data_IF_097274245474
#
_entry.id   IF_097274245474
#
_cell.length_a   1.000
_cell.length_b   1.000
_cell.length_c   1.000
_cell.angle_alpha   90.00
_cell.angle_beta   90.00
_cell.angle_gamma   90.00
#
_symmetry.space_group_name_H-M   'P 1'
#
loop_
_entity.id
_entity.type
_entity.pdbx_description
1 polymer ?
#
# COMPACT_ATOMS: atom_id res chain seq x y z
N UNK A 1 -5.67 -17.37 -4.06
CA UNK A 1 -7.01 -17.23 -3.69
C UNK A 1 -7.51 -16.20 -2.58
N UNK A 2 -7.70 -14.87 -2.54
CA UNK A 2 -7.64 -13.91 -2.30
C UNK A 2 -8.70 -12.31 -2.59
N UNK A 3 -8.89 -12.73 -3.82
CA UNK A 3 -9.62 -11.59 -4.84
C UNK A 3 -11.09 -11.41 -4.48
N UNK A 4 -11.97 -12.14 -3.83
CA UNK A 4 -13.20 -11.82 -3.47
C UNK A 4 -13.65 -11.28 -2.35
N UNK A 5 -12.77 -10.87 -1.83
CA UNK A 5 -13.39 -10.04 -0.34
C UNK A 5 -13.23 -8.73 -0.79
N UNK A 6 -13.90 -7.74 -0.21
CA UNK A 6 -14.61 -6.42 -0.73
C UNK A 6 -13.52 -5.86 0.93
N UNK A 7 -12.64 -4.88 0.04
CA UNK A 7 -11.08 -4.30 1.04
C UNK A 7 -9.82 -4.89 0.69
N UNK A 8 -10.07 -6.23 0.34
CA UNK A 8 -8.94 -7.12 -0.07
C UNK A 8 -8.31 -6.31 -1.41
N UNK A 9 -7.05 -6.36 -1.27
CA UNK A 9 -6.02 -5.29 -2.60
C UNK A 9 -4.98 -6.37 -2.41
N UNK A 10 -4.33 -6.49 -3.76
CA UNK A 10 -3.04 -6.76 -3.75
C UNK A 10 -2.12 -6.10 -4.75
N UNK A 11 -3.00 -4.79 -5.49
CA UNK A 11 -2.05 -3.84 -6.31
C UNK A 11 -1.70 -4.48 -7.82
N UNK A 12 -2.45 -5.78 -8.20
CA UNK A 12 -2.14 -6.10 -9.29
C UNK A 12 -3.09 -6.06 -10.69
N UNK A 13 -3.64 -5.15 -10.06
CA UNK A 13 -4.64 -4.24 -11.16
C UNK A 13 -4.17 -3.50 -12.93
N UNK A 14 -4.48 -4.42 -13.52
CA UNK A 14 -3.85 -3.55 -14.59
C UNK A 14 -3.91 -2.09 -14.85
N UNK A 15 -3.15 -1.75 -15.82
CA UNK A 15 -2.86 -0.13 -16.59
C UNK A 15 -2.86 0.77 -15.15
N UNK A 16 -2.30 0.14 -13.86
CA UNK A 16 -2.61 0.77 -12.61
C UNK A 16 -3.59 1.33 -12.40
N UNK A 17 -4.73 0.69 -12.66
CA UNK A 17 -5.95 1.26 -11.26
C UNK A 17 -6.56 0.85 -10.23
N UNK A 18 -5.67 0.93 -9.49
CA UNK A 18 -5.92 0.01 -8.38
C UNK A 18 -6.41 0.72 -7.08
N UNK A 19 -6.50 2.08 -7.33
CA UNK A 19 -7.58 2.39 -6.95
C UNK A 19 -8.92 2.31 -6.72
N UNK A 20 -9.52 2.01 -7.88
CA UNK A 20 -11.16 1.41 -8.70
C UNK A 20 -11.15 -0.42 -7.97
N UNK A 21 -9.81 -0.38 -8.10
CA UNK A 21 -9.90 -2.29 -7.83
C UNK A 21 -10.08 -2.51 -6.25
N UNK A 22 -9.21 -1.91 -5.92
CA UNK A 22 -9.13 -1.78 -4.08
C UNK A 22 -9.82 -1.23 -3.33
N UNK A 23 -10.54 0.12 -3.77
CA UNK A 23 -11.83 0.78 -2.78
C UNK A 23 -10.91 1.49 -2.15
N UNK A 24 -9.40 2.69 -2.63
CA UNK A 24 -8.51 2.53 -1.70
C UNK A 24 -8.25 4.10 -2.68
N UNK A 25 -7.86 5.62 -1.86
CA UNK A 25 -7.90 6.14 -2.76
C UNK A 25 -7.04 7.48 -2.06
N UNK A 26 -5.88 8.08 -2.70
CA UNK A 26 -4.93 9.00 -2.04
C UNK A 26 -5.98 9.90 -1.20
N UNK A 27 -5.26 10.38 0.09
CA UNK A 27 -5.89 12.04 0.41
C UNK A 27 -5.63 12.82 -0.02
N UNK A 28 -6.14 14.18 -0.56
CA UNK A 28 -5.79 15.40 -0.67
C UNK A 28 -5.31 16.08 -0.12
N UNK A 29 -5.42 15.92 1.37
CA UNK A 29 -4.76 16.86 2.78
C UNK A 29 -3.96 16.47 3.21
N UNK A 30 -3.15 15.25 2.70
CA UNK A 30 -1.48 15.03 3.09
C UNK A 30 -0.41 15.58 2.29
N UNK A 31 0.72 15.35 2.62
CA UNK A 31 1.73 16.23 1.88
C UNK A 31 2.36 15.62 0.86
N UNK A 32 2.10 14.43 0.36
CA UNK A 32 3.17 13.72 -0.84
C UNK A 32 1.91 12.35 -1.18
N UNK A 33 2.38 12.05 -2.04
CA UNK A 33 1.53 10.70 -1.92
C UNK A 33 2.26 9.11 -2.35
N UNK A 34 1.37 8.23 -2.18
CA UNK A 34 1.82 6.48 -1.78
C UNK A 34 2.00 6.28 -3.93
N UNK A 35 2.65 5.39 -4.22
CA UNK A 35 3.00 4.78 -5.36
C UNK A 35 3.31 3.54 -5.44
N UNK A 36 2.59 3.27 -6.65
CA UNK A 36 2.94 1.32 -6.94
C UNK A 36 3.88 1.33 -7.79
N UNK A 37 4.53 0.86 -7.31
CA UNK A 37 5.71 0.26 -7.35
C UNK A 37 5.87 -0.90 -8.20
N UNK A 38 7.28 -1.52 -8.60
CA UNK A 38 7.78 -3.10 -8.69
C UNK A 38 9.14 -3.43 -8.39
N UNK A 39 9.36 -4.66 -8.26
CA UNK A 39 11.05 -5.10 -8.03
C UNK A 39 11.96 -4.48 -8.78
N UNK A 40 11.11 -4.16 -10.14
CA UNK A 40 12.74 -4.06 -11.02
C UNK A 40 12.82 -1.89 -10.94
N UNK A 41 11.83 -1.61 -10.34
CA UNK A 41 12.27 -0.12 -10.04
C UNK A 41 12.59 -0.19 -8.65
N UNK A 42 12.88 -0.96 -7.49
CA UNK A 42 13.77 -0.76 -6.52
C UNK A 42 14.89 -1.77 -6.29
N UNK A 43 15.01 -2.43 -7.39
CA UNK A 43 16.02 -3.18 -7.13
C UNK A 43 16.50 -4.20 -6.02
N UNK A 44 17.53 -4.47 -5.58
CA UNK A 44 18.24 -5.26 -4.31
C UNK A 44 17.10 -4.50 -2.73
N UNK A 45 16.51 -3.80 -2.67
CA UNK A 45 16.44 -2.68 -1.68
C UNK A 45 15.06 -3.12 -0.90
N UNK A 46 14.21 -3.68 -1.84
CA UNK A 46 12.96 -4.14 -1.51
C UNK A 46 13.21 -5.84 -1.09
N UNK A 47 11.97 -6.50 -0.94
CA UNK A 47 12.00 -7.55 -0.78
C UNK A 47 11.75 -8.76 -2.07
N UNK A 48 12.82 -9.49 -1.62
CA UNK A 48 12.85 -10.08 -3.36
C UNK A 48 11.86 -11.02 -3.60
N UNK A 49 10.29 -11.12 -2.97
CA UNK A 49 8.68 -11.40 -3.37
C UNK A 49 8.27 -10.68 -2.58
N UNK A 50 7.10 -9.89 -3.24
CA UNK A 50 6.15 -9.60 -2.70
C UNK A 50 5.16 -10.70 -1.88
N UNK A 51 4.51 -10.67 -1.26
CA UNK A 51 3.60 -10.87 0.30
C UNK A 51 2.42 -11.83 -0.51
N UNK A 52 2.19 -11.62 -1.93
CA UNK A 52 0.86 -11.64 -2.73
C UNK A 52 1.57 -13.13 -3.44
N UNK A 53 0.83 -14.06 -2.88
CA UNK A 53 0.41 -15.54 -3.44
C UNK A 53 0.33 -15.40 -4.73
N UNK A 54 1.63 -16.14 -5.55
CA UNK A 54 1.61 -16.39 -6.58
C UNK A 54 2.74 -15.53 -7.56
N UNK A 55 2.56 -14.63 -8.68
CA UNK A 55 3.71 -14.21 -9.11
C UNK A 55 3.13 -12.19 -8.66
N UNK A 56 2.98 -11.95 -7.83
CA UNK A 56 2.88 -10.45 -7.44
C UNK A 56 4.20 -9.76 -7.50
N UNK A 57 3.92 -9.00 -8.12
CA UNK A 57 4.79 -7.68 -8.42
C UNK A 57 4.79 -5.84 -8.20
N UNK A 58 3.35 -5.65 -7.64
CA UNK A 58 3.15 -4.56 -7.11
C UNK A 58 3.19 -4.51 -5.65
N UNK A 59 3.11 -3.33 -5.13
CA UNK A 59 2.97 -2.54 -3.66
C UNK A 59 3.01 -1.27 -3.70
N UNK A 60 2.46 -0.41 -2.89
CA UNK A 60 2.25 0.83 -2.49
C UNK A 60 3.75 0.99 -1.50
N UNK A 61 4.10 2.03 -2.21
CA UNK A 61 5.53 2.62 -1.88
C UNK A 61 5.61 4.55 -1.42
N UNK A 62 6.24 4.30 -0.51
CA UNK A 62 6.53 5.68 -0.58
C UNK A 62 8.06 6.12 -0.46
N UNK A 63 8.90 6.86 -0.89
CA UNK A 63 10.10 6.97 -0.64
C UNK A 63 10.23 8.37 0.59
N UNK A 64 10.71 7.98 1.50
CA UNK A 64 10.98 8.97 2.76
C UNK A 64 12.45 9.79 2.51
N UNK A 65 13.05 9.42 1.73
CA UNK A 65 14.79 9.56 1.26
C UNK A 65 14.39 11.70 0.78
N UNK A 66 13.46 11.82 0.25
CA UNK A 66 12.46 13.10 -0.58
C UNK A 66 12.10 14.15 0.43
N UNK A 67 11.83 13.61 1.81
CA UNK A 67 10.86 14.13 2.06
C UNK A 67 11.32 14.69 3.84
N UNK A 68 10.47 15.64 4.57
CA UNK A 68 11.03 16.18 5.65
C UNK A 68 10.07 15.56 6.91
N UNK A 69 10.70 15.74 7.83
CA UNK A 69 10.07 15.22 9.34
C UNK A 69 8.77 16.10 9.51
N UNK A 70 7.92 15.41 9.64
CA UNK A 70 6.54 15.78 9.82
C UNK A 70 5.57 15.47 8.40
N UNK A 71 6.35 15.41 7.35
CA UNK A 71 5.29 15.14 5.83
C UNK A 71 4.91 13.75 6.29
N UNK A 72 3.45 13.42 5.31
CA UNK A 72 2.21 11.95 5.58
C UNK A 72 1.95 12.10 4.27
N UNK A 73 1.93 10.84 3.84
CA UNK A 73 1.55 10.17 1.97
C UNK A 73 0.36 9.33 3.27
N UNK A 74 -1.00 9.61 2.74
CA UNK A 74 -2.18 8.92 2.92
C UNK A 74 -2.74 8.05 2.22
N UNK A 75 -3.30 7.11 2.11
CA UNK A 75 -4.57 6.45 1.25
C UNK A 75 -5.68 5.91 2.27
N UNK A 76 -6.77 6.39 1.89
CA UNK A 76 -8.36 6.49 2.54
C UNK A 76 -9.20 5.02 1.96
N UNK A 77 -10.20 5.04 2.47
CA UNK A 77 -11.36 4.13 1.84
C UNK A 77 -12.24 4.49 1.24
N UNK A 78 -12.36 4.23 -0.11
CA UNK A 78 -13.04 5.30 -1.15
C UNK A 78 -14.92 5.08 -0.68
N UNK A 79 -14.95 4.00 0.20
CA UNK A 79 -16.01 3.34 0.89
C UNK A 79 -15.92 2.57 2.09
N UNK A 80 -16.84 2.22 3.07
CA UNK A 80 -17.14 1.80 4.20
C UNK A 80 -17.20 0.79 3.90
N UNK A 81 -16.05 0.11 4.50
CA UNK A 81 -16.01 -1.94 4.17
C UNK A 81 -16.80 -2.31 5.65
N UNK A 82 -18.09 -3.26 5.39
CA UNK A 82 -18.87 -3.71 6.68
C UNK A 82 -17.87 -4.46 7.22
N UNK A 83 -18.45 -4.59 8.72
CA UNK A 83 -17.48 -5.92 9.21
C UNK A 83 -18.32 -7.24 9.08
N UNK A 84 -17.25 -7.95 8.44
CA UNK A 84 -18.23 -9.43 8.45
C UNK A 84 -18.63 -10.40 9.74
N UNK A 85 -18.66 -9.19 11.42
CA UNK A 85 -19.31 -10.69 12.35
C UNK A 85 -19.41 -9.96 13.28
N UNK A 86 -19.20 -8.21 12.67
CA UNK A 86 -19.96 -6.98 13.76
C UNK A 86 -18.16 -6.86 14.17
N UNK A 87 -17.02 -7.42 13.59
CA UNK A 87 -16.13 -6.92 14.24
C UNK A 87 -15.56 -6.43 13.00
N UNK A 88 -14.20 -4.95 12.35
CA UNK A 88 -13.75 -4.72 11.48
C UNK A 88 -12.42 -5.27 11.39
N UNK A 89 -11.65 -6.46 10.66
CA UNK A 89 -10.37 -6.89 10.76
C UNK A 89 -9.57 -6.27 9.53
N UNK A 90 -8.61 -5.71 9.57
CA UNK A 90 -7.39 -5.01 9.12
C UNK A 90 -6.02 -6.22 8.58
N UNK A 91 -5.28 -6.41 7.93
CA UNK A 91 -4.60 -7.23 7.86
C UNK A 91 -4.11 -6.95 6.89
N UNK A 92 -2.24 -6.64 6.61
CA UNK A 92 -1.87 -5.79 5.47
C UNK A 92 0.07 -6.45 5.62
N UNK A 93 0.76 -6.88 5.05
CA UNK A 93 1.68 -7.07 4.88
C UNK A 93 2.88 -5.50 4.93
N UNK A 94 3.49 -5.09 5.45
CA UNK A 94 4.74 -4.24 5.29
C UNK A 94 5.93 -4.50 5.47
N UNK A 95 6.82 -3.75 4.56
CA UNK A 95 8.11 -3.92 4.55
C UNK A 95 8.71 -2.43 4.99
N UNK A 96 9.69 -2.10 5.48
CA UNK A 96 10.11 -1.05 5.62
C UNK A 96 11.93 -0.92 5.85
N UNK A 97 12.78 -0.10 4.97
CA UNK A 97 14.25 -0.05 4.86
C UNK A 97 14.46 0.24 6.29
N UNK A 98 15.67 -0.18 6.91
CA UNK A 98 16.27 0.15 8.03
C UNK A 98 16.97 1.19 7.64
N UNK A 99 16.54 2.60 7.92
CA UNK A 99 16.95 3.40 7.97
C UNK A 99 17.02 4.77 8.75
N UNK A 100 17.50 5.16 9.28
CA UNK A 100 17.33 6.83 10.29
C UNK A 100 16.34 7.77 10.05
N UNK A 101 15.81 7.48 8.07
CA UNK A 101 15.03 8.56 7.71
C UNK A 101 14.02 7.84 7.77
N UNK A 102 13.70 6.23 7.90
CA UNK A 102 12.81 6.00 7.75
C UNK A 102 11.54 6.45 8.68
N UNK A 103 10.23 6.44 8.34
CA UNK A 103 9.48 6.93 9.02
C UNK A 103 8.31 5.97 9.77
N UNK A 104 7.49 6.36 10.70
CA UNK A 104 6.60 5.79 10.97
C UNK A 104 5.15 5.30 9.67
N UNK A 105 4.56 3.69 10.17
CA UNK A 105 3.86 3.63 9.46
C UNK A 105 2.73 3.22 10.04
N UNK A 106 1.33 4.22 10.10
CA UNK A 106 0.19 4.17 10.95
C UNK A 106 -0.79 3.79 10.55
N UNK A 107 -1.91 3.31 10.98
CA UNK A 107 -3.55 2.57 10.44
C UNK A 107 -4.13 2.82 12.02
#
# INVERSE_FOLDING_TARGET
YHTNIPGSCNFEAPDQEWTSACGLTQDLADDFDWNIINRAVTGHRAPETDHTPGKGQHFLYVNSSSQEEGDRARIITTKLFPPSLGICRVRFWFWMFPSRQTGVLKV
#
